data_IF_090874744251
#
_entry.id   IF_090874744251
#
_cell.length_a   1.000
_cell.length_b   1.000
_cell.length_c   1.000
_cell.angle_alpha   90.00
_cell.angle_beta   90.00
_cell.angle_gamma   90.00
#
_symmetry.space_group_name_H-M   'P 1'
#
loop_
_entity.id
_entity.type
_entity.pdbx_description
1 polymer ?
#
# COMPACT_ATOMS: atom_id res chain seq x y z
N UNK A 1 0.49 -5.09 -5.75
CA UNK A 1 0.38 -3.72 -5.42
C UNK A 1 -0.25 -2.84 -5.96
N UNK A 2 0.84 -2.33 -7.04
CA UNK A 2 -0.09 -0.89 -8.04
C UNK A 2 -1.92 -1.14 -8.36
N UNK A 3 -2.35 -2.49 -8.33
CA UNK A 3 -3.49 -2.57 -8.60
C UNK A 3 -4.47 -2.39 -7.20
N UNK A 4 -4.32 -2.29 -6.12
CA UNK A 4 -4.63 -2.27 -4.85
C UNK A 4 -4.46 -1.07 -4.35
N UNK A 5 -3.61 -0.18 -4.81
CA UNK A 5 -3.28 1.06 -4.76
C UNK A 5 -4.38 1.91 -5.36
N UNK A 6 -4.70 1.50 -6.96
CA UNK A 6 -5.37 2.38 -7.77
C UNK A 6 -6.85 1.74 -7.60
N UNK A 7 -7.54 0.96 -6.94
CA UNK A 7 -8.81 0.29 -6.51
C UNK A 7 -8.76 1.56 -5.69
N UNK A 8 -7.95 1.79 -4.80
CA UNK A 8 -8.66 2.22 -3.58
C UNK A 8 -8.44 3.87 -3.79
N UNK A 9 -8.07 4.33 -4.57
CA UNK A 9 -8.09 5.46 -5.26
C UNK A 9 -9.48 5.86 -6.25
N UNK A 10 -9.50 5.25 -6.72
CA UNK A 10 -10.97 5.06 -7.53
C UNK A 10 -12.17 5.07 -6.47
N UNK A 11 -12.26 3.83 -5.52
CA UNK A 11 -13.18 3.82 -4.72
C UNK A 11 -13.13 4.95 -3.87
N UNK A 12 -12.09 5.59 -3.59
CA UNK A 12 -12.19 7.32 -2.85
C UNK A 12 -12.87 8.27 -3.71
N UNK A 13 -12.53 8.19 -4.78
CA UNK A 13 -13.14 9.08 -5.74
C UNK A 13 -14.45 8.71 -6.29
N UNK A 14 -15.05 7.66 -6.30
CA UNK A 14 -16.54 6.64 -6.20
C UNK A 14 -17.28 7.34 -4.95
N UNK A 15 -16.50 7.16 -3.70
CA UNK A 15 -17.23 7.20 -2.66
C UNK A 15 -17.00 8.62 -2.00
N UNK A 16 -16.70 9.68 -2.39
CA UNK A 16 -16.74 10.95 -1.98
C UNK A 16 -17.57 11.41 -1.53
N UNK A 17 -18.04 12.04 -0.42
CA UNK A 17 -19.39 12.52 0.30
C UNK A 17 -19.74 14.06 -1.24
N UNK A 18 -20.64 13.63 -0.93
CA UNK A 18 -22.08 14.54 -1.98
C UNK A 18 -22.17 15.82 -1.25
N UNK A 19 -21.52 17.06 -1.08
CA UNK A 19 -22.34 18.00 -0.15
C UNK A 19 -24.01 18.24 -0.35
N UNK A 20 -24.05 18.05 1.05
CA UNK A 20 -25.86 18.04 1.09
C UNK A 20 -26.51 16.90 0.87
N UNK A 21 -25.95 16.28 0.54
CA UNK A 21 -26.69 14.70 0.95
C UNK A 21 -27.09 13.88 2.18
N UNK A 22 -28.36 14.32 2.28
CA UNK A 22 -29.00 13.23 3.60
C UNK A 22 -28.83 11.67 3.31
N UNK A 23 -27.97 10.81 3.98
CA UNK A 23 -28.45 9.42 3.97
C UNK A 23 -28.78 8.65 4.97
N UNK A 24 -29.85 7.71 5.26
CA UNK A 24 -30.49 6.84 6.04
C UNK A 24 -31.41 7.81 6.92
N UNK A 25 -31.42 9.31 6.96
CA UNK A 25 -31.89 9.92 8.47
C UNK A 25 -31.31 10.34 9.22
N UNK A 26 -30.16 9.44 9.24
CA UNK A 26 -29.02 9.43 10.18
C UNK A 26 -29.22 10.98 10.91
N UNK A 27 -28.62 10.97 12.62
CA UNK A 27 -28.14 12.88 12.97
C UNK A 27 -27.21 12.94 12.34
N UNK A 28 -26.99 14.65 12.53
CA UNK A 28 -25.82 15.54 11.40
C UNK A 28 -24.57 15.01 11.69
N UNK A 29 -24.80 14.81 13.05
CA UNK A 29 -22.90 14.72 13.88
C UNK A 29 -22.39 12.92 13.15
N UNK A 30 -23.37 12.11 13.15
CA UNK A 30 -23.28 11.02 12.15
C UNK A 30 -22.79 10.93 10.95
N UNK A 31 -23.70 11.27 10.32
CA UNK A 31 -23.10 11.60 8.96
C UNK A 31 -21.92 12.89 9.08
N UNK A 32 -21.58 13.68 9.86
CA UNK A 32 -20.47 14.25 9.40
C UNK A 32 -19.07 13.38 9.91
N UNK A 33 -18.95 12.71 11.05
CA UNK A 33 -18.35 11.94 11.39
C UNK A 33 -17.74 10.65 10.48
N UNK A 34 -18.93 9.93 10.20
CA UNK A 34 -19.11 8.72 9.41
C UNK A 34 -18.91 8.64 7.77
N UNK A 35 -19.70 9.69 7.02
CA UNK A 35 -20.01 10.06 5.73
C UNK A 35 -18.73 11.13 5.13
N UNK A 36 -19.26 12.15 6.12
CA UNK A 36 -18.11 13.48 6.20
C UNK A 36 -16.94 13.13 5.83
N UNK A 37 -16.42 12.12 6.64
CA UNK A 37 -15.02 11.76 7.51
C UNK A 37 -14.52 10.74 5.92
N UNK A 38 -15.00 10.22 5.42
CA UNK A 38 -14.86 9.13 4.87
C UNK A 38 -14.57 8.05 5.54
N UNK A 39 -15.07 8.04 6.94
CA UNK A 39 -14.98 6.69 7.92
C UNK A 39 -15.71 5.27 7.25
N UNK A 40 -16.87 5.66 7.25
CA UNK A 40 -17.93 4.78 6.69
C UNK A 40 -17.29 3.81 5.02
N UNK A 41 -16.83 4.51 4.38
CA UNK A 41 -16.04 3.99 3.50
C UNK A 41 -14.76 3.38 3.53
N UNK A 42 -13.85 3.87 4.18
CA UNK A 42 -12.31 3.02 5.04
C UNK A 42 -13.03 1.79 5.83
N UNK A 43 -14.00 1.74 6.29
CA UNK A 43 -14.64 0.85 7.33
C UNK A 43 -15.05 -0.52 6.31
N UNK A 44 -15.71 -0.06 5.00
CA UNK A 44 -16.59 -1.00 4.19
C UNK A 44 -15.12 -1.65 3.16
N UNK A 45 -14.09 -0.73 2.81
CA UNK A 45 -13.38 -1.32 1.83
C UNK A 45 -12.06 -2.44 2.36
N UNK A 46 -12.20 -1.91 4.02
CA UNK A 46 -11.18 -2.52 4.92
C UNK A 46 -11.53 -4.03 5.41
N UNK A 47 -13.04 -3.88 5.83
CA UNK A 47 -13.58 -5.27 6.11
C UNK A 47 -14.03 -6.25 5.30
N UNK A 48 -15.03 -5.67 3.86
CA UNK A 48 -15.34 -5.85 3.39
C UNK A 48 -14.46 -6.68 2.43
N UNK A 49 -13.75 -5.36 1.60
CA UNK A 49 -12.91 -5.50 0.44
C UNK A 49 -11.73 -6.32 0.32
N UNK A 50 -11.10 -5.83 1.70
CA UNK A 50 -9.49 -6.20 1.61
C UNK A 50 -9.48 -7.23 2.63
N UNK A 51 -9.36 -7.29 3.71
CA UNK A 51 -9.31 -8.16 4.62
C UNK A 51 -9.90 -9.59 5.04
N UNK A 52 -11.15 -9.76 4.66
CA UNK A 52 -11.86 -10.78 3.89
C UNK A 52 -10.95 -11.74 2.98
N UNK A 53 -10.72 -11.36 2.37
CA UNK A 53 -9.57 -11.91 0.88
C UNK A 53 -8.30 -12.34 1.81
N UNK A 54 -7.80 -11.33 2.17
CA UNK A 54 -6.70 -11.56 3.30
C UNK A 54 -6.45 -12.07 4.98
N UNK A 55 -7.48 -12.64 5.01
CA UNK A 55 -7.84 -13.51 6.24
C UNK A 55 -7.60 -15.09 5.65
N UNK A 56 -8.64 -15.32 4.49
CA UNK A 56 -9.06 -16.49 3.77
C UNK A 56 -7.19 -16.85 3.09
N UNK A 57 -6.67 -15.71 2.64
CA UNK A 57 -5.27 -16.09 1.76
C UNK A 57 -4.10 -16.52 2.95
N UNK A 58 -4.07 -15.92 4.17
CA UNK A 58 -3.17 -16.18 5.58
C UNK A 58 -3.58 -17.69 5.94
N UNK A 59 -4.76 -18.53 5.99
CA UNK A 59 -5.19 -19.68 6.57
C UNK A 59 -5.06 -20.57 5.70
N UNK A 60 -5.92 -20.34 4.22
CA UNK A 60 -5.92 -21.52 3.09
C UNK A 60 -5.15 -20.73 1.81
N UNK A 61 -4.11 -20.39 1.59
CA UNK A 61 -3.23 -19.82 0.45
C UNK A 61 -3.40 -20.95 -0.42
N UNK A 62 -2.88 -22.30 -0.54
CA UNK A 62 -3.05 -22.88 -1.91
C UNK A 62 -4.57 -22.84 -2.20
N UNK A 63 -5.51 -23.30 -1.55
CA UNK A 63 -6.77 -23.26 -2.42
C UNK A 63 -7.21 -21.70 -2.77
N UNK A 64 -6.87 -20.66 -1.90
CA UNK A 64 -7.37 -19.34 -2.43
C UNK A 64 -6.72 -18.68 -3.50
N UNK A 65 -5.30 -19.55 -4.11
CA UNK A 65 -4.50 -19.20 -4.99
C UNK A 65 -5.36 -20.46 -6.77
N UNK A 66 -5.64 -21.10 -5.92
CA UNK A 66 -6.23 -22.24 -6.48
C UNK A 66 -7.61 -21.87 -7.56
N UNK A 67 -7.66 -20.61 -7.68
CA UNK A 67 -9.07 -20.68 -8.98
C UNK A 67 -8.52 -19.32 -9.85
N UNK A 68 -9.04 -19.64 -11.07
CA UNK A 68 -9.25 -19.23 -12.56
C UNK A 68 -9.38 -17.51 -12.12
N UNK A 69 -9.85 -17.23 -11.39
CA UNK A 69 -9.94 -15.34 -11.10
C UNK A 69 -8.74 -15.39 -10.28
N UNK A 70 -7.71 -15.81 -9.60
CA UNK A 70 -6.27 -15.32 -9.48
C UNK A 70 -5.53 -16.00 -10.29
N UNK A 71 -5.39 -16.11 -11.11
CA UNK A 71 -4.87 -17.03 -12.94
C UNK A 71 -5.20 -15.65 -13.21
N UNK A 72 -6.16 -15.29 -13.72
CA UNK A 72 -6.41 -13.77 -14.25
C UNK A 72 -5.85 -12.25 -13.77
N UNK A 73 -5.97 -12.55 -12.58
CA UNK A 73 -5.34 -11.11 -11.43
C UNK A 73 -3.49 -11.27 -11.56
N UNK A 74 -3.02 -12.80 -11.65
CA UNK A 74 -1.71 -12.78 -11.87
C UNK A 74 -1.47 -12.11 -13.53
N UNK A 75 -2.04 -12.71 -14.27
CA UNK A 75 -1.53 -12.45 -15.92
C UNK A 75 -1.78 -10.88 -16.12
N UNK A 76 -3.07 -10.44 -15.82
CA UNK A 76 -3.28 -8.36 -15.57
C UNK A 76 -1.86 -8.03 -14.43
N UNK A 77 -1.86 -8.64 -13.56
CA UNK A 77 -0.04 -8.11 -12.47
C UNK A 77 1.07 -8.19 -13.82
N UNK A 78 1.17 -9.46 -13.82
CA UNK A 78 2.74 -9.26 -15.14
C UNK A 78 2.08 -8.24 -16.84
N UNK A 79 1.42 -7.84 -16.87
CA UNK A 79 1.37 -7.35 -18.33
C UNK A 79 1.03 -6.02 -17.55
N UNK A 80 0.72 -5.78 -16.44
CA UNK A 80 1.38 -4.25 -15.98
C UNK A 80 3.09 -4.21 -15.55
N UNK A 81 3.28 -5.02 -15.02
CA UNK A 81 5.08 -5.29 -15.08
C UNK A 81 5.67 -5.17 -16.33
N UNK A 82 4.84 -5.68 -17.37
CA UNK A 82 5.82 -5.43 -18.81
C UNK A 82 5.68 -4.22 -19.28
N UNK A 83 4.76 -3.50 -18.76
CA UNK A 83 4.73 -1.78 -19.73
C UNK A 83 5.53 -1.35 -18.76
N UNK A 84 6.49 -1.70 -17.36
CA UNK A 84 7.44 -0.62 -16.90
C UNK A 84 7.29 0.99 -16.21
N UNK A 85 6.04 0.90 -15.95
CA UNK A 85 5.82 1.54 -15.31
C UNK A 85 6.29 1.99 -13.60
N UNK A 86 6.20 0.82 -13.34
CA UNK A 86 6.90 0.41 -11.83
C UNK A 86 8.88 0.20 -11.97
N UNK A 87 8.96 0.36 -12.79
CA UNK A 87 10.28 -0.34 -13.20
C UNK A 87 11.55 0.41 -12.05
N UNK A 88 10.99 1.97 -11.70
CA UNK A 88 12.15 2.75 -11.16
C UNK A 88 12.24 1.60 -9.37
N UNK A 89 11.66 1.01 -9.08
CA UNK A 89 11.30 0.43 -7.45
C UNK A 89 12.44 -0.75 -7.83
N UNK A 90 13.07 -1.23 -8.97
CA UNK A 90 14.19 -1.92 -9.15
C UNK A 90 15.68 -1.27 -8.93
N UNK A 91 15.27 -0.15 -9.56
CA UNK A 91 16.87 0.93 -9.45
C UNK A 91 16.85 0.99 -7.91
N UNK A 92 16.09 1.77 -7.22
CA UNK A 92 15.98 1.92 -5.97
C UNK A 92 16.41 0.81 -5.07
N UNK A 93 16.10 -0.84 -5.66
CA UNK A 93 16.56 -1.79 -4.90
C UNK A 93 17.93 -1.79 -5.14
N UNK A 94 18.25 -1.47 -6.56
CA UNK A 94 20.09 -1.91 -6.56
C UNK A 94 20.72 -0.82 -6.16
N UNK A 95 20.30 0.27 -6.01
CA UNK A 95 20.76 1.23 -5.58
C UNK A 95 21.20 0.95 -4.06
N UNK A 96 20.55 0.51 -3.05
CA UNK A 96 20.17 -0.68 -1.38
C UNK A 96 21.52 -1.59 -1.58
N UNK A 97 21.48 -2.51 -2.78
CA UNK A 97 21.93 -3.45 -2.71
C UNK A 97 23.73 -3.01 -2.79
N UNK A 98 23.73 -2.12 -3.61
CA UNK A 98 25.08 -1.35 -3.77
C UNK A 98 25.33 -0.44 -2.64
N UNK A 99 24.29 0.28 -1.83
CA UNK A 99 24.97 1.01 -0.26
C UNK A 99 25.42 0.11 0.22
N UNK A 100 24.61 -1.77 0.48
CA UNK A 100 24.62 -2.57 1.13
C UNK A 100 26.22 -3.45 1.30
N UNK A 101 26.68 -2.91 -0.03
CA UNK A 101 27.79 -3.80 -1.01
C UNK A 101 27.62 -5.18 -1.02
N UNK A 102 26.54 -5.97 -1.53
CA UNK A 102 25.94 -6.83 -1.14
C UNK A 102 25.25 -7.33 -2.57
N UNK A 103 25.96 -7.91 -3.39
CA UNK A 103 25.40 -8.34 -4.28
C UNK A 103 23.96 -9.21 -4.48
N UNK A 104 23.34 -8.63 -5.58
CA UNK A 104 22.01 -8.92 -6.37
C UNK A 104 21.96 -10.54 -6.26
N UNK A 105 20.91 -11.48 -5.14
CA UNK A 105 20.98 -12.72 -5.20
C UNK A 105 19.46 -12.34 -6.24
N UNK A 106 19.68 -13.04 -7.30
CA UNK A 106 18.82 -13.16 -8.13
C UNK A 106 18.98 -14.88 -8.62
N UNK A 107 17.75 -15.93 -8.91
CA UNK A 107 17.70 -16.99 -9.19
C UNK A 107 17.61 -16.99 -11.15
N UNK A 108 17.49 -16.09 -11.32
CA UNK A 108 17.28 -15.51 -12.52
C UNK A 108 18.56 -15.59 -13.47
N UNK A 109 18.82 -16.11 -14.84
CA UNK A 109 19.73 -16.17 -15.68
C UNK A 109 20.41 -14.85 -15.88
N UNK A 110 21.40 -15.01 -16.05
CA UNK A 110 22.15 -13.44 -16.66
C UNK A 110 21.85 -12.95 -17.52
N UNK A 111 21.07 -11.77 -17.94
CA UNK A 111 20.18 -11.23 -18.88
C UNK A 111 21.24 -11.06 -19.93
N UNK A 112 20.55 -11.55 -21.02
CA UNK A 112 21.19 -10.79 -22.40
C UNK A 112 21.29 -9.28 -22.80
N UNK A 113 22.18 -8.57 -23.43
CA UNK A 113 22.49 -7.53 -23.80
C UNK A 113 20.78 -6.91 -24.29
N UNK A 114 20.24 -7.38 -24.81
CA UNK A 114 18.90 -6.97 -25.53
C UNK A 114 17.88 -6.59 -24.36
N UNK A 115 18.23 -8.38 -23.82
CA UNK A 115 17.31 -7.81 -22.52
C UNK A 115 17.66 -7.13 -21.33
N UNK A 116 18.77 -6.55 -21.19
CA UNK A 116 19.48 -5.62 -20.14
C UNK A 116 19.29 -4.08 -20.63
N UNK A 117 19.27 -3.65 -21.96
CA UNK A 117 19.02 -2.74 -22.66
C UNK A 117 16.74 -2.29 -22.41
N UNK A 118 16.47 -3.19 -23.28
CA UNK A 118 14.66 -2.89 -22.63
C UNK A 118 14.71 -2.97 -21.34
N UNK A 119 15.46 -3.31 -20.27
CA UNK A 119 15.25 -3.15 -19.10
C UNK A 119 15.37 -1.93 -18.45
N UNK A 120 16.61 -1.40 -18.49
CA UNK A 120 17.29 -0.09 -18.76
C UNK A 120 16.31 1.12 -19.24
N UNK A 121 15.91 0.70 -20.19
CA UNK A 121 14.63 1.58 -20.65
C UNK A 121 13.64 1.61 -20.35
N UNK A 122 12.94 0.83 -20.06
CA UNK A 122 11.85 0.97 -18.83
C UNK A 122 12.07 1.29 -17.45
N UNK A 123 12.94 1.01 -17.16
CA UNK A 123 13.49 2.13 -15.37
C UNK A 123 13.64 3.59 -16.02
N UNK A 124 13.97 3.92 -17.20
CA UNK A 124 14.36 5.19 -17.60
C UNK A 124 12.43 5.82 -17.63
N UNK A 125 11.80 4.94 -18.40
CA UNK A 125 10.79 5.40 -18.54
C UNK A 125 9.95 5.32 -17.38
N UNK A 126 10.05 4.84 -16.04
CA UNK A 126 9.48 4.77 -15.10
C UNK A 126 10.16 5.86 -14.13
N UNK A 127 10.88 6.39 -14.53
CA UNK A 127 11.31 7.75 -13.63
C UNK A 127 11.05 8.95 -13.74
N UNK A 128 11.03 8.55 -15.66
CA UNK A 128 10.45 9.70 -15.99
C UNK A 128 8.66 10.09 -15.84
N UNK A 129 8.00 9.15 -15.54
CA UNK A 129 7.11 8.82 -15.28
C UNK A 129 6.46 9.19 -13.57
N UNK A 130 7.61 8.98 -12.49
CA UNK A 130 7.92 9.20 -11.31
C UNK A 130 8.15 10.83 -11.20
N UNK A 131 8.76 10.63 -12.21
CA UNK A 131 9.50 12.56 -11.71
C UNK A 131 8.31 13.48 -12.27
N UNK A 132 7.87 13.36 -13.35
CA UNK A 132 6.44 14.09 -13.58
C UNK A 132 5.30 14.22 -12.41
N UNK A 133 5.09 12.75 -12.07
CA UNK A 133 3.75 12.78 -10.90
C UNK A 133 4.23 13.48 -9.76
N UNK A 134 5.34 13.34 -9.13
CA UNK A 134 6.04 14.34 -8.18
C UNK A 134 6.04 15.64 -8.42
N UNK A 135 6.53 16.33 -9.09
CA UNK A 135 5.95 17.34 -9.53
C UNK A 135 4.97 18.18 -9.86
N UNK A 136 3.85 17.63 -10.48
CA UNK A 136 2.84 17.93 -10.48
C UNK A 136 2.01 17.79 -8.86
N UNK A 137 2.24 16.58 -8.67
CA UNK A 137 1.51 16.29 -6.94
C UNK A 137 2.10 17.46 -6.24
N UNK A 138 3.64 17.54 -5.77
CA UNK A 138 4.22 18.45 -5.26
C UNK A 138 3.63 19.73 -5.65
N UNK A 139 3.32 20.79 -6.35
CA UNK A 139 3.43 21.80 -7.04
C UNK A 139 1.65 21.94 -6.92
N UNK A 140 0.58 20.85 -7.46
CA UNK A 140 -0.62 21.30 -6.67
C UNK A 140 -0.93 21.49 -5.29
N UNK A 141 -0.13 20.76 -3.92
CA UNK A 141 0.03 20.69 -2.60
C UNK A 141 0.49 21.67 -2.60
N UNK A 142 1.78 22.90 -2.91
CA UNK A 142 2.09 23.97 -2.12
C UNK A 142 0.50 25.39 -2.99
N UNK A 143 0.17 24.70 -3.97
CA UNK A 143 -1.34 25.49 -4.33
C UNK A 143 -2.10 25.32 -3.14
N UNK A 144 -2.07 24.38 -2.64
CA UNK A 144 -3.79 24.18 -1.80
C UNK A 144 -4.35 23.88 -3.16
N UNK A 145 -4.42 23.36 -4.20
CA UNK A 145 -5.18 22.70 -5.01
C UNK A 145 -5.41 21.03 -5.13
N UNK A 146 -5.59 20.62 -3.66
CA UNK A 146 -5.98 19.29 -3.80
C UNK A 146 -7.19 19.39 -2.80
N UNK A 147 -7.64 17.46 -2.98
CA UNK A 147 -8.97 17.69 -2.14
C UNK A 147 -8.68 17.40 -0.70
N UNK A 148 -7.69 17.77 -0.15
CA UNK A 148 -7.36 18.14 1.43
C UNK A 148 -8.90 18.61 1.61
N UNK A 149 -8.92 18.58 2.81
CA UNK A 149 -9.58 19.23 4.06
C UNK A 149 -9.36 20.48 4.16
N UNK A 150 -10.60 21.77 4.04
CA UNK A 150 -9.87 23.26 4.05
C UNK A 150 -9.42 23.64 5.25
N UNK A 151 -9.55 22.88 6.30
CA UNK A 151 -8.83 23.37 7.26
C UNK A 151 -7.28 22.76 7.96
N UNK A 152 -6.42 22.05 6.83
CA UNK A 152 -5.18 21.86 6.90
C UNK A 152 -4.49 22.75 5.78
N UNK A 153 -3.42 23.68 7.03
CA UNK A 153 -2.21 24.60 6.34
C UNK A 153 -1.56 23.38 4.96
N UNK A 154 -1.45 24.11 4.06
CA UNK A 154 -0.75 23.56 2.70
C UNK A 154 0.46 22.83 2.81
N UNK A 155 1.46 23.65 4.14
CA UNK A 155 2.73 23.36 4.38
C UNK A 155 2.85 21.85 5.23
N UNK A 156 1.57 21.99 6.15
CA UNK A 156 1.58 20.47 6.85
C UNK A 156 1.11 19.53 6.29
N UNK A 157 0.24 19.87 5.09
CA UNK A 157 -0.42 18.64 4.03
C UNK A 157 1.09 18.26 3.26
N UNK A 158 2.01 19.06 2.92
CA UNK A 158 3.36 18.35 2.37
C UNK A 158 3.89 17.45 3.42
N UNK A 159 4.44 17.74 4.68
CA UNK A 159 4.21 17.12 5.66
C UNK A 159 3.78 15.69 5.95
N UNK A 160 2.64 15.55 6.20
CA UNK A 160 1.83 14.67 6.34
C UNK A 160 1.78 13.89 4.95
N UNK A 161 2.02 14.36 4.09
CA UNK A 161 2.69 13.15 2.97
C UNK A 161 3.57 12.49 2.89
N UNK A 162 4.91 12.84 2.90
CA UNK A 162 5.99 12.51 3.25
C UNK A 162 6.07 11.54 4.65
N UNK A 163 5.11 12.11 5.85
CA UNK A 163 5.18 11.07 7.07
C UNK A 163 4.12 9.64 6.40
N UNK A 164 3.12 10.19 6.01
CA UNK A 164 2.29 8.84 5.85
C UNK A 164 2.96 7.75 4.72
N UNK A 165 3.46 8.39 3.77
CA UNK A 165 4.56 7.78 2.69
C UNK A 165 5.60 6.45 3.20
N UNK A 166 6.07 7.29 4.27
CA UNK A 166 6.74 6.82 5.41
C UNK A 166 6.44 5.32 6.11
N UNK A 167 5.01 5.57 6.94
CA UNK A 167 4.26 4.76 7.61
C UNK A 167 3.88 3.82 6.39
N UNK A 168 3.62 4.16 5.30
CA UNK A 168 3.07 2.88 4.49
C UNK A 168 4.43 2.02 4.32
N UNK A 169 5.26 2.79 4.08
CA UNK A 169 6.19 1.60 3.85
C UNK A 169 7.26 1.17 4.76
N UNK A 170 6.74 1.34 5.83
CA UNK A 170 7.19 0.43 6.79
C UNK A 170 6.58 -0.51 7.09
N UNK A 171 4.92 -0.29 7.09
CA UNK A 171 4.15 -1.15 7.31
C UNK A 171 4.33 -2.24 6.06
N UNK A 172 4.32 -1.79 4.60
CA UNK A 172 4.35 -2.74 3.45
C UNK A 172 5.70 -3.39 3.73
N UNK A 173 6.80 -3.29 3.89
CA UNK A 173 8.12 -3.61 4.23
C UNK A 173 8.12 -4.54 5.33
N UNK A 174 7.53 -4.58 6.25
CA UNK A 174 7.37 -4.90 7.67
C UNK A 174 6.45 -6.64 7.03
N UNK A 175 5.24 -6.32 6.54
CA UNK A 175 4.82 -7.94 5.83
C UNK A 175 5.53 -8.74 5.07
N UNK A 176 6.34 -8.18 4.09
CA UNK A 176 7.80 -8.74 3.56
C UNK A 176 8.37 -9.49 4.15
N UNK A 177 9.07 -8.44 5.35
CA UNK A 177 10.04 -9.13 6.19
C UNK A 177 9.63 -10.10 7.31
N UNK A 178 8.53 -9.62 7.76
CA UNK A 178 8.03 -11.10 8.41
C UNK A 178 7.43 -12.02 7.70
N UNK A 179 6.87 -12.29 6.33
CA UNK A 179 6.60 -13.67 5.58
C UNK A 179 8.33 -14.04 5.23
N UNK A 180 9.13 -12.99 4.98
CA UNK A 180 10.77 -13.46 4.38
C UNK A 180 11.55 -14.57 5.71
N UNK A 181 11.01 -13.89 7.05
CA UNK A 181 11.45 -14.40 8.26
C UNK A 181 10.55 -15.84 9.17
N UNK A 182 9.21 -15.95 8.71
CA UNK A 182 8.52 -16.92 9.04
C UNK A 182 9.60 -18.40 8.19
N UNK A 183 9.83 -18.15 7.22
CA UNK A 183 10.36 -19.24 6.07
C UNK A 183 11.93 -19.55 7.15
N UNK A 184 12.51 -18.64 7.76
CA UNK A 184 14.08 -18.84 8.34
C UNK A 184 13.66 -19.38 9.66
N UNK A 185 14.50 -20.74 9.60
CA UNK A 185 15.02 -21.71 10.66
C UNK A 185 15.85 -20.91 12.03
N UNK A 186 14.94 -20.87 13.54
CA UNK A 186 15.45 -19.76 14.47
C UNK A 186 16.68 -19.81 14.63
N UNK A 187 17.36 -21.02 14.06
CA UNK A 187 19.02 -20.29 14.35
C UNK A 187 19.46 -19.71 13.43
N UNK A 188 18.96 -19.29 12.11
CA UNK A 188 19.22 -18.63 10.99
C UNK A 188 18.47 -17.37 11.14
N UNK A 189 18.15 -16.58 12.03
CA UNK A 189 16.92 -15.33 12.42
C UNK A 189 18.46 -14.22 13.14
N UNK A 190 19.52 -14.48 12.70
CA UNK A 190 20.55 -13.64 13.52
C UNK A 190 20.54 -13.60 15.04
N UNK A 191 21.56 -12.63 15.55
CA UNK A 191 21.69 -12.45 16.72
C UNK A 191 21.39 -11.11 17.27
N UNK A 192 20.87 -10.41 16.24
CA UNK A 192 20.42 -9.04 16.66
C UNK A 192 19.04 -8.66 17.98
N UNK A 193 19.76 -8.25 18.83
CA UNK A 193 18.72 -8.26 20.09
C UNK A 193 17.42 -7.85 19.88
N UNK A 194 16.67 -6.35 18.82
CA UNK A 194 16.25 -6.01 18.70
C UNK A 194 15.24 -6.98 17.29
N UNK A 195 15.57 -7.39 16.28
CA UNK A 195 15.40 -8.57 15.78
C UNK A 195 14.80 -10.02 16.22
N UNK A 196 15.33 -10.52 17.33
CA UNK A 196 15.01 -11.85 18.09
C UNK A 196 13.70 -11.15 18.69
N UNK A 197 13.60 -9.71 19.58
CA UNK A 197 12.47 -9.46 20.49
C UNK A 197 11.54 -9.26 19.55
N UNK A 198 11.18 -8.57 17.85
CA UNK A 198 10.29 -8.46 16.75
C UNK A 198 9.91 -10.34 16.81
N UNK A 199 10.61 -11.33 16.21
CA UNK A 199 9.96 -12.36 16.04
C UNK A 199 9.58 -13.43 17.45
N UNK A 200 10.31 -12.87 18.43
CA UNK A 200 9.59 -13.38 19.98
C UNK A 200 7.95 -12.88 19.60
N UNK A 201 8.21 -11.66 19.35
CA UNK A 201 6.47 -11.18 19.74
C UNK A 201 5.79 -12.13 18.56
N UNK A 202 6.14 -12.41 17.35
CA UNK A 202 5.50 -12.19 16.21
C UNK A 202 5.07 -13.52 16.18
N UNK A 203 5.92 -14.36 16.77
CA UNK A 203 5.67 -16.04 16.81
C UNK A 203 5.23 -16.51 18.31
N UNK A 204 4.98 -16.20 18.95
CA UNK A 204 4.47 -15.59 20.38
C UNK A 204 3.10 -16.31 20.10
N UNK A 205 2.81 -17.31 20.85
CA UNK A 205 1.10 -17.97 21.24
C UNK A 205 0.97 -18.95 19.79
N UNK A 206 1.70 -19.82 19.33
CA UNK A 206 1.34 -20.75 17.96
C UNK A 206 1.41 -19.65 16.49
N UNK A 207 2.03 -18.83 16.57
CA UNK A 207 2.49 -17.81 15.51
C UNK A 207 0.85 -16.98 15.44
N UNK A 208 -0.10 -16.87 16.45
CA UNK A 208 -1.16 -16.32 16.09
C UNK A 208 -1.26 -14.67 15.81
N UNK A 209 -0.15 -13.97 16.50
CA UNK A 209 0.46 -12.68 15.87
C UNK A 209 0.83 -12.58 14.86
N UNK A 210 0.79 -13.47 13.76
CA UNK A 210 1.61 -12.88 12.22
C UNK A 210 0.03 -12.91 11.62
N UNK A 211 -0.71 -13.40 12.10
CA UNK A 211 -2.39 -12.96 11.01
C UNK A 211 -2.95 -11.94 11.87
N UNK A 212 -2.71 -11.84 13.30
CA UNK A 212 -2.78 -10.66 13.86
C UNK A 212 -2.24 -9.28 13.48
N UNK A 213 -1.30 -9.21 13.06
CA UNK A 213 0.05 -8.01 12.56
C UNK A 213 -0.77 -8.21 11.26
N UNK A 214 -1.19 -8.98 10.12
CA UNK A 214 -1.52 -8.20 9.03
C UNK A 214 -3.21 -8.13 8.66
N UNK A 215 -4.12 -8.09 9.94
CA UNK A 215 -5.54 -7.75 10.08
C UNK A 215 -5.04 -6.26 10.28
N UNK A 216 -4.16 -6.22 11.30
CA UNK A 216 -4.51 -4.81 11.90
C UNK A 216 -3.47 -3.80 11.55
N UNK A 217 -2.16 -4.23 10.76
CA UNK A 217 -1.32 -3.46 9.75
C UNK A 217 -2.57 -3.00 8.78
N UNK A 218 -3.04 -3.64 7.93
CA UNK A 218 -4.21 -3.57 6.66
C UNK A 218 -4.78 -2.40 7.02
N UNK A 219 -5.97 -1.83 8.11
CA UNK A 219 -6.73 -0.94 8.63
C UNK A 219 -5.52 0.23 8.61
N UNK A 220 -4.59 0.23 9.29
CA UNK A 220 -3.55 1.43 9.16
C UNK A 220 -2.97 1.65 7.74
N UNK A 221 -2.81 0.71 6.85
CA UNK A 221 -2.31 1.05 5.24
C UNK A 221 -3.10 1.63 4.52
N UNK A 222 -4.71 0.82 4.80
CA UNK A 222 -5.71 1.67 3.77
C UNK A 222 -6.24 2.58 4.15
N UNK A 223 -6.10 3.16 5.64
CA UNK A 223 -6.23 4.29 6.48
C UNK A 223 -5.56 5.44 5.89
N UNK A 224 -4.18 5.00 5.69
CA UNK A 224 -3.04 5.77 5.26
C UNK A 224 -3.31 6.21 3.74
N UNK A 225 -3.50 5.09 2.61
CA UNK A 225 -3.65 5.11 1.41
C UNK A 225 -4.70 6.24 1.01
N UNK A 226 -6.09 6.09 1.88
CA UNK A 226 -6.97 7.08 1.91
C UNK A 226 -6.93 8.79 2.31
N UNK A 227 -6.15 8.59 2.79
CA UNK A 227 -5.62 10.03 3.47
C UNK A 227 -4.43 10.84 2.38
N UNK A 228 -3.39 9.82 2.21
CA UNK A 228 -2.77 9.96 0.59
C UNK A 228 -3.39 10.30 -0.48
N UNK A 229 -4.47 9.60 -1.02
CA UNK A 229 -5.74 9.67 -1.99
C UNK A 229 -5.90 11.19 -1.99
N UNK A 230 -6.45 11.95 -0.66
CA UNK A 230 -7.06 12.85 -0.36
C UNK A 230 -6.06 13.86 -0.36
N UNK A 231 -4.85 13.63 0.00
CA UNK A 231 -3.69 14.89 -0.27
C UNK A 231 -3.53 14.77 -1.49
N UNK A 232 -3.06 13.84 -2.21
CA UNK A 232 -2.69 14.00 -3.47
C UNK A 232 -3.55 14.12 -4.81
N UNK A 233 -5.20 13.95 -4.54
CA UNK A 233 -5.69 14.05 -6.11
C UNK A 233 -5.50 15.71 -6.23
N UNK A 234 -5.73 15.72 -7.44
CA UNK A 234 -5.98 17.36 -7.75
C UNK A 234 -7.54 17.86 -8.00
N UNK A 235 -7.72 18.46 -7.49
CA UNK A 235 -9.16 19.21 -7.59
C UNK A 235 -8.78 20.96 -8.22
N UNK A 236 -8.46 20.99 -9.36
CA UNK A 236 -8.35 22.08 -10.41
C UNK A 236 -9.80 22.01 -11.20
N UNK A 237 -9.80 23.47 -11.65
CA UNK A 237 -11.08 23.60 -12.17
C UNK A 237 -10.46 23.91 -13.64
N UNK A 238 -11.58 23.08 -14.54
CA UNK A 238 -10.89 22.91 -16.27
C UNK A 238 -11.36 24.10 -16.67
N UNK A 239 -10.84 24.78 -17.49
CA UNK A 239 -11.16 26.02 -18.59
C UNK A 239 -10.68 27.66 -17.83
N UNK A 240 -10.36 27.38 -16.51
CA UNK A 240 -9.99 28.91 -15.45
C UNK A 240 -8.15 28.74 -16.13
N UNK A 241 -7.89 28.71 -17.24
CA UNK A 241 -6.39 28.85 -17.28
C UNK A 241 -5.37 28.51 -15.82
N UNK A 242 -5.44 28.07 -14.94
CA UNK A 242 -5.00 27.89 -13.59
C UNK A 242 -4.65 26.39 -13.94
N UNK A 243 -4.38 25.63 -15.01
CA UNK A 243 -3.75 24.76 -15.05
C UNK A 243 -2.50 24.50 -14.69
N UNK A 244 -2.26 22.81 -14.16
CA UNK A 244 -0.79 23.32 -13.33
C UNK A 244 0.37 22.96 -14.11
N UNK A 245 1.32 23.69 -14.06
CA UNK A 245 2.39 24.26 -15.18
C UNK A 245 1.69 24.24 -16.90
N UNK A 246 0.34 24.61 -16.54
CA UNK A 246 -0.17 25.26 -17.65
C UNK A 246 -0.41 24.38 -19.11
N UNK A 247 -0.91 23.06 -18.82
CA UNK A 247 -1.25 21.91 -19.33
C UNK A 247 -2.09 21.96 -20.32
N UNK A 248 -2.79 21.31 -21.38
CA UNK A 248 -3.75 21.25 -21.84
C UNK A 248 -4.63 20.57 -21.01
N UNK A 249 -6.46 21.43 -20.97
CA UNK A 249 -7.29 20.44 -20.25
C UNK A 249 -7.80 19.35 -20.37
N UNK A 250 -7.46 18.35 -21.50
CA UNK A 250 -7.72 16.69 -21.24
C UNK A 250 -6.48 16.03 -20.25
N UNK A 251 -5.35 16.97 -20.49
CA UNK A 251 -4.19 16.44 -19.34
C UNK A 251 -4.73 17.10 -17.89
N UNK A 252 -5.54 17.98 -17.67
CA UNK A 252 -5.55 18.55 -16.23
C UNK A 252 -6.73 17.63 -15.70
N UNK A 253 -7.60 16.89 -16.81
CA UNK A 253 -8.71 16.32 -16.51
C UNK A 253 -7.89 15.17 -16.27
N UNK A 254 -6.60 14.31 -16.66
CA UNK A 254 -5.85 12.90 -16.35
C UNK A 254 -5.55 12.75 -14.61
N UNK A 255 -4.98 14.56 -14.91
CA UNK A 255 -4.36 14.20 -13.68
C UNK A 255 -5.19 14.75 -12.21
N UNK A 256 -6.38 15.17 -12.32
CA UNK A 256 -7.78 15.01 -11.83
C UNK A 256 -8.68 13.81 -11.33
N UNK A 257 -8.07 12.68 -12.13
CA UNK A 257 -8.09 11.29 -11.50
C UNK A 257 -7.67 10.61 -10.62
N UNK A 258 -6.37 11.24 -9.59
CA UNK A 258 -5.16 11.08 -9.15
C UNK A 258 -4.62 9.96 -9.21
N UNK A 259 -4.64 9.68 -10.31
CA UNK A 259 -3.84 8.44 -10.68
C UNK A 259 -1.69 8.95 -10.57
N UNK A 260 -1.45 9.96 -10.83
CA UNK A 260 -0.06 10.26 -10.22
C UNK A 260 -0.09 9.93 -8.98
N UNK A 261 -0.73 10.18 -7.84
CA UNK A 261 -1.02 10.04 -6.18
C UNK A 261 -0.68 8.46 -6.19
N UNK A 262 -1.55 7.94 -6.87
CA UNK A 262 -1.44 6.34 -6.95
C UNK A 262 -0.28 5.81 -7.41
N UNK A 263 0.75 6.09 -8.56
CA UNK A 263 1.69 5.93 -9.05
C UNK A 263 3.05 6.34 -8.10
N UNK A 264 2.94 7.35 -7.72
CA UNK A 264 3.89 8.00 -6.41
C UNK A 264 3.69 7.14 -5.39
N UNK A 265 2.99 6.48 -4.71
CA UNK A 265 2.76 6.11 -3.21
C UNK A 265 3.07 4.79 -3.90
N UNK A 266 2.26 3.79 -4.72
CA UNK A 266 2.77 2.29 -5.17
C UNK A 266 4.70 2.28 -5.40
N UNK A 267 5.12 3.43 -5.86
CA UNK A 267 6.52 3.15 -6.27
C UNK A 267 7.49 3.71 -4.83
N UNK A 268 7.43 4.61 -4.34
CA UNK A 268 8.29 5.09 -3.58
C UNK A 268 7.59 4.88 -2.07
N UNK A 269 5.95 4.66 -1.81
CA UNK A 269 5.43 4.78 -0.85
C UNK A 269 5.11 2.94 -0.07
N UNK A 270 5.18 1.90 -1.32
CA UNK A 270 5.25 1.05 -1.13
C UNK A 270 5.88 -0.22 -2.09
N UNK A 271 5.91 -0.60 -2.74
CA UNK A 271 7.16 -1.44 -3.85
C UNK A 271 8.37 -1.31 -3.34
N UNK A 272 9.22 0.09 -3.46
CA UNK A 272 10.50 -0.30 -2.72
C UNK A 272 10.84 -0.44 -1.90
N UNK A 273 10.02 0.02 -0.68
CA UNK A 273 10.29 -0.55 0.78
C UNK A 273 10.28 -2.04 0.72
N UNK A 274 9.09 -2.74 0.04
CA UNK A 274 8.68 -4.34 -0.05
C UNK A 274 10.30 -4.66 -0.27
N UNK A 275 10.76 -4.15 -1.57
CA UNK A 275 11.82 -4.92 -2.02
C UNK A 275 13.35 -5.10 -1.24
N UNK A 276 13.04 -3.59 -0.89
CA UNK A 276 14.48 -3.75 0.32
C UNK A 276 14.14 -4.19 1.43
N UNK A 277 13.31 -4.56 1.53
CA UNK A 277 12.72 -5.44 3.22
C UNK A 277 12.85 -6.91 2.82
N UNK A 278 12.43 -7.45 1.77
CA UNK A 278 12.74 -8.82 0.93
C UNK A 278 14.14 -9.06 0.86
N UNK A 279 14.90 -8.13 0.77
CA UNK A 279 16.31 -8.05 0.37
C UNK A 279 17.25 -8.07 1.68
N UNK A 280 16.75 -7.46 2.96
CA UNK A 280 17.43 -7.63 4.33
C UNK A 280 16.60 -7.46 5.20
N UNK A 281 15.76 -8.73 5.50
CA UNK A 281 14.69 -8.53 6.33
C UNK A 281 15.10 -8.83 7.98
N UNK A 282 15.99 -9.43 8.27
CA UNK A 282 16.91 -9.16 9.63
C UNK A 282 17.86 -7.59 10.24
N UNK A 283 18.04 -7.21 9.09
CA UNK A 283 18.36 -5.49 9.16
C UNK A 283 16.92 -4.60 9.28
N UNK A 284 16.08 -5.36 8.30
CA UNK A 284 14.62 -4.10 8.78
C UNK A 284 14.15 -4.67 9.96
N UNK A 285 13.98 -5.42 10.37
CA UNK A 285 13.65 -6.03 11.79
C UNK A 285 14.71 -5.81 12.82
N UNK A 286 15.71 -4.90 12.91
CA UNK A 286 16.87 -4.80 13.82
C UNK A 286 16.37 -3.27 14.07
N UNK A 287 14.89 -2.31 13.53
CA UNK A 287 14.73 -1.10 13.59
C UNK A 287 13.69 -1.01 14.81
N UNK A 288 13.77 -0.76 15.83
CA UNK A 288 12.96 -0.38 16.84
C UNK A 288 11.89 0.57 16.61
N UNK A 289 11.57 1.12 15.68
CA UNK A 289 10.39 1.33 14.90
C UNK A 289 9.65 0.37 14.28
N UNK A 290 10.00 -0.73 13.96
CA UNK A 290 8.97 -1.93 13.63
C UNK A 290 8.38 -2.72 14.53
N UNK A 291 9.30 -2.84 15.58
CA UNK A 291 8.61 -3.29 16.75
C UNK A 291 7.63 -2.53 17.44
N UNK A 292 7.95 -1.20 17.43
CA UNK A 292 6.56 0.10 17.71
C UNK A 292 5.44 -0.16 16.76
N UNK A 293 5.63 -0.62 15.85
CA UNK A 293 4.60 -0.65 14.30
C UNK A 293 3.78 -1.56 14.58
N UNK A 294 4.71 -3.23 14.95
CA UNK A 294 3.86 -4.41 15.15
C UNK A 294 3.19 -4.56 16.54
N UNK A 295 3.40 -3.60 17.72
CA UNK A 295 2.59 -3.60 18.83
C UNK A 295 1.35 -2.55 18.35
N UNK A 296 1.69 -1.41 17.91
CA UNK A 296 0.39 -1.06 17.50
C UNK A 296 -0.51 -1.60 16.73
N UNK A 297 -0.26 -2.38 15.63
CA UNK A 297 -0.84 -3.43 14.82
C UNK A 297 -1.56 -4.23 15.54
N UNK A 298 -1.22 -4.50 16.32
CA UNK A 298 -2.00 -5.93 17.79
C UNK A 298 -2.85 -5.08 18.28
N UNK A 299 -2.67 -3.86 18.27
CA UNK A 299 -3.69 -3.22 19.56
C UNK A 299 -4.71 -2.95 18.91
N UNK A 300 -4.64 -2.38 17.33
CA UNK A 300 -5.57 -2.13 16.48
C UNK A 300 -6.52 -3.36 16.56
N UNK A 301 -5.99 -4.63 16.03
CA UNK A 301 -6.97 -6.03 16.02
C UNK A 301 -7.44 -5.99 17.40
N UNK A 302 -6.85 -5.95 18.53
CA UNK A 302 -7.46 -6.51 19.67
C UNK A 302 -8.23 -5.53 19.74
N UNK A 303 -8.82 -3.83 19.47
CA UNK A 303 -10.04 -3.40 19.23
C UNK A 303 -11.32 -4.39 19.22
N UNK A 304 -10.53 -5.23 18.19
CA UNK A 304 -12.24 -5.74 17.14
C UNK A 304 -12.91 -5.22 15.89
N UNK A 305 -12.53 -3.87 15.65
CA UNK A 305 -12.67 -3.33 14.99
C UNK A 305 -12.52 -3.79 13.23
N UNK A 306 -11.14 -5.04 13.25
CA UNK A 306 -11.24 -6.02 12.10
C UNK A 306 -12.01 -7.29 12.27
N UNK A 307 -12.63 -7.25 13.75
CA UNK A 307 -13.62 -8.65 13.68
C UNK A 307 -14.61 -9.04 12.56
N UNK A 308 -15.21 -8.24 11.95
CA UNK A 308 -16.44 -8.41 10.89
C UNK A 308 -15.27 -9.12 9.75
N UNK A 309 -13.84 -8.52 9.69
CA UNK A 309 -13.48 -8.99 8.30
C UNK A 309 -13.49 -10.91 8.55
N UNK A 310 -12.95 -11.37 9.65
CA UNK A 310 -12.92 -13.08 10.51
C UNK A 310 -14.42 -13.54 9.94
N UNK A 311 -15.78 -12.61 10.53
CA UNK A 311 -16.53 -13.28 10.70
C UNK A 311 -17.25 -13.59 8.58
N UNK A 312 -16.82 -12.21 7.89
CA UNK A 312 -16.80 -12.66 6.89
C UNK A 312 -15.86 -13.36 5.67
N UNK A 313 -14.93 -13.88 6.44
CA UNK A 313 -13.78 -14.46 6.01
C UNK A 313 -13.93 -16.34 6.55
N UNK A 314 -14.80 -16.22 7.16
CA UNK A 314 -15.89 -17.82 7.93
C UNK A 314 -16.62 -18.35 6.62
N UNK A 315 -17.38 -17.39 6.56
CA UNK A 315 -18.96 -17.15 5.15
C UNK A 315 -17.98 -17.55 3.73
N UNK A 316 -17.22 -16.63 3.67
CA UNK A 316 -16.76 -17.07 2.18
C UNK A 316 -15.55 -18.18 2.31
N UNK A 317 -14.77 -18.68 3.22
CA UNK A 317 -14.54 -20.02 3.48
C UNK A 317 -15.23 -20.85 3.01
N UNK A 318 -17.01 -20.86 3.45
CA UNK A 318 -17.58 -22.37 3.70
C UNK A 318 -17.95 -22.01 2.12
N UNK A 319 -18.56 -20.85 1.73
CA UNK A 319 -18.90 -20.49 0.04
C UNK A 319 -17.98 -21.55 -0.89
N UNK A 320 -16.48 -20.95 -1.10
CA UNK A 320 -15.63 -21.51 -1.41
C UNK A 320 -15.02 -22.67 -1.39
N UNK A 321 -15.34 -23.48 -0.47
CA UNK A 321 -14.86 -24.61 0.16
C UNK A 321 -13.58 -24.64 0.40
N UNK A 322 -12.70 -23.89 0.93
CA UNK A 322 -11.40 -23.66 1.32
C UNK A 322 -11.20 -24.31 2.58
N UNK A 323 -9.94 -25.30 2.10
CA UNK A 323 -9.11 -25.91 3.53
C UNK A 323 -8.15 -25.04 4.32
N UNK A 324 -7.65 -25.74 5.26
CA UNK A 324 -6.63 -24.62 6.37
C UNK A 324 -5.33 -25.30 5.29
N UNK A 325 -3.76 -24.78 5.57
CA UNK A 325 -3.27 -24.91 4.91
C UNK A 325 -2.60 -25.52 6.44
N UNK A 326 -2.79 -26.78 6.96
CA UNK A 326 -1.67 -27.71 7.35
C UNK A 326 0.02 -27.53 7.08
#
# INVERSE_FOLDING_TARGET
QFMVIFINFTINLCGAPLDGADVLGLPPWVQSIFLGSGLAMILTVVNIGQLTAQVNASHCMLDYINTHFMTFTLYVALLIEKTGVMHSCYAIQYFFYWLARKPVETNEAPRSTTQACFFWGRVLFSFGILSISLAVTIEALFKGKTTMWDGVPNGIAVILFFVLMSIVGLLEGMQIAFFSVSKLPANERGDAPMALKTCDLLFKGEGRNLPGFMCGRQMTVTLCFFVIARVTTLNVEIGTDENIFGVSDPAQRFFNMGFLGAIITTILGSISWQLVASAFPIAFLSNPIVYLFLNVALAIESTGICAGSWFMGIIHKRLAGFQLDE
#
